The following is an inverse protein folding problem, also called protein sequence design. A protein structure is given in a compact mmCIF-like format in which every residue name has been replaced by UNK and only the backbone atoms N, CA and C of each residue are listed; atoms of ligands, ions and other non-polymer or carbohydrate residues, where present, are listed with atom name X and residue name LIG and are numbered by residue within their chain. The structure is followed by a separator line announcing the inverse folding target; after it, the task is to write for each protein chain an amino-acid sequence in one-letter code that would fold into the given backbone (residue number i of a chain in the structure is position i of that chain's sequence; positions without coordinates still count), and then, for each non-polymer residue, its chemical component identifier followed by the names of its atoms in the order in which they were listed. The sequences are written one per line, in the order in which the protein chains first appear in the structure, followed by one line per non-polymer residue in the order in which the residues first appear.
data_IF_332024100218
#
_entry.id   IF_332024100218
#
_cell.length_a   1.000
_cell.length_b   1.000
_cell.length_c   1.000
_cell.angle_alpha   90.00
_cell.angle_beta   90.00
_cell.angle_gamma   90.00
#
_symmetry.space_group_name_H-M   'P 1'
#
loop_
_entity.id
_entity.type
_entity.pdbx_description
1 polymer ?
#
# COMPACT_ATOMS: atom_id res chain seq x y z
N UNK A 1 96.66 -21.72 52.20
CA UNK A 1 96.31 -22.47 50.60
C UNK A 1 96.76 -21.44 49.54
N UNK A 2 97.92 -22.72 48.94
CA UNK A 2 98.04 -22.34 47.79
C UNK A 2 97.45 -21.92 46.45
N UNK A 3 97.47 -20.54 45.47
CA UNK A 3 96.86 -20.69 44.35
C UNK A 3 97.71 -21.83 43.39
N UNK A 4 96.64 -22.80 43.28
CA UNK A 4 97.05 -23.98 42.58
C UNK A 4 96.70 -23.43 41.48
N UNK A 5 97.21 -24.48 40.16
CA UNK A 5 96.31 -24.35 38.56
C UNK A 5 95.31 -24.74 38.72
N UNK A 6 94.48 -25.50 39.70
CA UNK A 6 93.38 -26.29 39.74
C UNK A 6 92.42 -25.08 39.59
N UNK A 7 92.45 -23.70 41.01
CA UNK A 7 91.79 -22.72 40.82
C UNK A 7 91.31 -21.95 40.08
N UNK A 8 92.60 -22.03 38.81
CA UNK A 8 92.72 -21.06 37.57
C UNK A 8 91.68 -21.81 36.66
N UNK A 9 91.66 -22.87 36.48
CA UNK A 9 91.13 -23.96 35.65
C UNK A 9 89.98 -24.31 35.95
N UNK A 10 89.25 -24.17 37.25
CA UNK A 10 88.24 -24.26 37.73
C UNK A 10 87.13 -22.38 37.56
N UNK A 11 88.13 -21.66 37.45
CA UNK A 11 87.74 -20.39 37.31
C UNK A 11 87.46 -19.80 35.84
N UNK A 12 88.20 -20.20 34.66
CA UNK A 12 87.92 -20.07 33.23
C UNK A 12 86.71 -21.07 32.96
N UNK A 13 86.76 -22.46 33.38
CA UNK A 13 85.62 -23.23 33.58
C UNK A 13 84.20 -22.74 34.11
N UNK A 14 83.86 -22.07 34.96
CA UNK A 14 82.69 -21.45 35.33
C UNK A 14 82.54 -19.90 34.97
N UNK A 15 83.76 -19.21 34.33
CA UNK A 15 83.11 -18.41 33.15
C UNK A 15 82.55 -18.61 31.88
N UNK A 16 83.35 -19.96 31.96
CA UNK A 16 82.61 -20.10 30.11
C UNK A 16 81.21 -20.65 30.63
N UNK A 17 81.19 -21.60 31.48
CA UNK A 17 79.40 -21.95 32.35
C UNK A 17 79.09 -20.92 32.38
N UNK A 18 78.91 -19.59 32.87
CA UNK A 18 78.14 -18.52 32.91
C UNK A 18 77.67 -17.59 31.47
N UNK A 19 78.91 -18.02 30.38
CA UNK A 19 78.88 -17.08 29.35
C UNK A 19 77.80 -17.99 28.47
N UNK A 20 77.89 -19.41 28.51
CA UNK A 20 77.10 -20.44 27.84
C UNK A 20 75.63 -20.22 28.75
N UNK A 21 75.46 -20.00 29.73
CA UNK A 21 73.98 -20.11 30.50
C UNK A 21 73.55 -18.56 29.98
N UNK A 22 74.28 -17.34 30.12
CA UNK A 22 73.69 -16.21 29.41
C UNK A 22 73.73 -16.05 28.21
N UNK A 23 73.99 -16.61 27.03
CA UNK A 23 73.68 -16.64 26.04
C UNK A 23 72.78 -17.64 25.20
N UNK A 24 72.62 -19.15 26.19
CA UNK A 24 71.60 -20.10 25.79
C UNK A 24 70.44 -19.66 26.47
N UNK A 25 70.60 -19.44 28.32
CA UNK A 25 69.35 -20.04 29.00
C UNK A 25 68.40 -18.91 29.19
N UNK A 26 69.09 -17.89 28.97
CA UNK A 26 68.71 -16.13 29.39
C UNK A 26 67.66 -15.96 28.56
N UNK A 27 68.07 -16.13 27.06
CA UNK A 27 66.75 -15.74 25.57
C UNK A 27 65.85 -16.37 25.54
N UNK A 28 65.64 -17.71 25.90
CA UNK A 28 64.08 -18.50 26.05
C UNK A 28 63.42 -18.45 27.40
N UNK A 29 64.40 -17.68 28.34
CA UNK A 29 63.49 -17.59 29.79
C UNK A 29 62.80 -16.28 29.31
N UNK A 30 63.29 -15.43 28.89
CA UNK A 30 62.99 -14.10 28.69
C UNK A 30 61.60 -13.98 27.28
N UNK A 31 61.81 -14.59 26.62
CA UNK A 31 61.68 -14.44 25.38
C UNK A 31 59.49 -15.07 25.57
N UNK A 32 60.09 -15.95 26.97
CA UNK A 32 58.17 -17.00 27.02
C UNK A 32 57.97 -15.94 28.32
N UNK A 33 58.69 -14.83 28.77
CA UNK A 33 57.36 -13.76 29.66
C UNK A 33 56.94 -12.89 28.75
N UNK A 34 57.84 -12.32 27.82
CA UNK A 34 57.91 -11.22 27.41
C UNK A 34 56.19 -11.91 26.18
N UNK A 35 56.46 -12.88 25.86
CA UNK A 35 55.51 -13.57 24.93
C UNK A 35 54.17 -13.43 26.00
N UNK A 36 54.25 -14.15 26.81
CA UNK A 36 53.16 -13.78 28.06
C UNK A 36 52.23 -12.79 28.24
N UNK A 37 53.68 -11.73 28.65
CA UNK A 37 52.89 -10.49 28.69
C UNK A 37 52.14 -9.38 27.58
N UNK A 38 52.56 -10.08 26.23
CA UNK A 38 52.30 -9.38 25.06
C UNK A 38 50.74 -10.47 24.58
N UNK A 39 51.00 -11.56 24.87
CA UNK A 39 49.57 -11.78 24.85
C UNK A 39 48.30 -11.77 25.82
N UNK A 40 49.26 -11.21 27.18
CA UNK A 40 47.70 -11.35 27.91
C UNK A 40 47.64 -9.37 27.41
N UNK A 41 48.14 -8.60 27.28
CA UNK A 41 48.49 -7.32 26.63
C UNK A 41 47.16 -7.18 25.37
N UNK A 42 47.64 -8.19 24.91
CA UNK A 42 46.68 -8.17 23.44
C UNK A 42 44.75 -8.42 23.63
N UNK A 43 45.35 -9.93 24.80
CA UNK A 43 43.49 -10.40 25.11
C UNK A 43 43.14 -9.30 26.17
N UNK A 44 43.48 -8.81 26.59
CA UNK A 44 42.84 -6.97 26.86
C UNK A 44 42.59 -5.84 26.07
N UNK A 45 43.57 -6.08 25.27
CA UNK A 45 43.33 -4.82 24.23
C UNK A 45 42.27 -5.73 23.64
N UNK A 46 41.86 -6.03 22.98
CA UNK A 46 40.99 -7.00 22.37
C UNK A 46 39.67 -7.43 22.65
N UNK A 47 40.01 -7.48 23.97
CA UNK A 47 38.47 -7.67 24.88
C UNK A 47 37.93 -6.25 25.29
N UNK A 48 38.54 -5.05 25.31
CA UNK A 48 37.96 -3.69 25.52
C UNK A 48 37.59 -3.34 23.69
N UNK A 49 38.01 -3.37 22.81
CA UNK A 49 37.80 -2.93 21.28
C UNK A 49 36.64 -3.81 21.04
N UNK A 50 36.78 -4.91 21.24
CA UNK A 50 35.49 -5.37 20.88
C UNK A 50 33.89 -5.24 21.89
N UNK A 51 34.01 -4.78 23.20
CA UNK A 51 33.24 -3.91 24.16
C UNK A 51 32.65 -2.28 23.73
N UNK A 52 33.55 -1.95 22.78
CA UNK A 52 33.20 -0.87 22.16
C UNK A 52 32.49 -0.44 21.34
N UNK A 53 32.64 -1.85 20.49
CA UNK A 53 32.63 -2.20 19.19
C UNK A 53 30.85 -2.35 19.22
N UNK A 54 30.72 -3.82 20.53
CA UNK A 54 29.30 -4.13 20.51
C UNK A 54 28.42 -3.11 21.09
N UNK A 55 29.30 -1.97 21.85
CA UNK A 55 28.01 -1.08 22.29
C UNK A 55 27.85 0.11 21.15
N UNK A 56 28.82 0.70 20.25
CA UNK A 56 27.97 1.16 19.01
C UNK A 56 27.37 0.61 18.13
N UNK A 57 27.92 -0.95 18.05
CA UNK A 57 26.76 -1.53 16.97
C UNK A 57 25.58 -1.47 17.48
N UNK A 58 25.09 -1.85 18.84
CA UNK A 58 23.91 -2.08 19.70
C UNK A 58 23.30 -0.37 19.68
N UNK A 59 23.94 0.80 19.81
CA UNK A 59 23.63 1.70 19.53
C UNK A 59 23.18 2.47 18.05
N UNK A 60 23.73 1.92 17.31
CA UNK A 60 23.55 1.78 15.83
C UNK A 60 21.83 1.00 15.59
N UNK A 61 22.17 0.04 15.81
CA UNK A 61 20.78 -0.92 16.19
C UNK A 61 19.48 -0.38 16.57
N UNK A 62 19.75 -0.06 17.66
CA UNK A 62 18.88 0.53 18.68
C UNK A 62 18.24 2.49 17.71
N UNK A 63 19.34 3.11 16.93
CA UNK A 63 19.04 3.80 16.38
C UNK A 63 18.18 3.57 14.95
N UNK A 64 18.76 2.65 14.38
CA UNK A 64 18.15 2.29 13.02
C UNK A 64 16.83 1.45 13.28
N UNK A 65 16.45 0.85 14.44
CA UNK A 65 14.95 0.50 14.78
C UNK A 65 14.27 1.87 15.56
N UNK A 66 14.56 2.38 15.82
CA UNK A 66 14.25 4.01 16.13
C UNK A 66 13.58 4.63 14.69
N UNK A 67 14.35 4.81 13.76
CA UNK A 67 14.42 5.37 12.39
C UNK A 67 13.30 4.73 12.03
N UNK A 68 13.13 3.29 11.80
CA UNK A 68 12.62 2.44 11.03
C UNK A 68 10.76 2.22 11.64
N UNK A 69 10.96 2.59 12.97
CA UNK A 69 9.54 3.08 13.92
C UNK A 69 9.10 4.49 13.30
N UNK A 70 9.61 5.37 13.20
CA UNK A 70 9.20 6.45 12.77
C UNK A 70 9.13 6.52 11.53
N UNK A 71 9.39 6.14 10.36
CA UNK A 71 9.46 5.74 8.59
C UNK A 71 7.85 4.91 9.11
N UNK A 72 7.37 3.90 9.56
CA UNK A 72 6.28 3.61 9.92
C UNK A 72 4.82 3.99 10.31
N UNK A 73 5.49 4.79 11.34
CA UNK A 73 4.01 5.71 11.22
C UNK A 73 3.94 6.81 10.73
N UNK A 74 4.85 7.32 9.75
CA UNK A 74 4.80 8.08 8.65
C UNK A 74 4.13 7.40 7.66
N UNK A 75 4.54 6.80 6.75
CA UNK A 75 3.64 5.75 5.92
C UNK A 75 2.34 5.25 6.02
N UNK A 76 2.08 5.40 7.42
CA UNK A 76 0.91 5.08 8.29
C UNK A 76 -0.28 5.99 8.16
N UNK A 77 0.47 7.13 8.43
CA UNK A 77 0.03 8.60 8.49
C UNK A 77 -0.56 8.45 7.10
N UNK A 78 0.40 8.74 5.82
CA UNK A 78 0.21 8.72 4.71
C UNK A 78 -0.70 8.30 4.00
N UNK A 79 -0.86 6.93 4.57
CA UNK A 79 -2.04 6.06 4.15
C UNK A 79 -2.96 6.31 4.38
N UNK A 80 -3.60 6.46 5.62
CA UNK A 80 -4.56 6.89 6.03
C UNK A 80 -5.35 8.10 5.32
N UNK A 81 -4.16 9.20 5.20
CA UNK A 81 -4.74 10.32 4.42
C UNK A 81 -5.07 9.86 3.07
N UNK A 82 -4.21 9.01 2.62
CA UNK A 82 -4.58 9.04 1.22
C UNK A 82 -6.01 8.24 1.05
N UNK A 83 -6.58 6.74 2.37
CA UNK A 83 -7.73 6.19 2.09
C UNK A 83 -8.79 7.73 1.74
N UNK A 84 -8.27 8.21 3.35
CA UNK A 84 -9.58 9.53 3.65
C UNK A 84 -9.76 10.43 2.23
N UNK A 85 -8.48 10.61 1.32
CA UNK A 85 -8.68 10.93 -0.18
C UNK A 85 -9.53 10.80 -0.97
N UNK A 86 -8.93 9.40 -1.24
CA UNK A 86 -9.92 8.29 -2.04
C UNK A 86 -11.14 8.06 -1.55
N UNK A 87 -11.89 8.10 -0.42
CA UNK A 87 -13.38 7.90 -0.13
C UNK A 87 -14.16 9.39 -0.14
N UNK A 88 -13.27 10.31 0.13
CA UNK A 88 -14.04 11.72 -0.25
C UNK A 88 -14.35 12.13 -1.60
N UNK A 89 -13.13 11.69 -2.34
CA UNK A 89 -13.35 11.37 -3.55
C UNK A 89 -13.92 10.65 -4.79
N UNK A 90 -14.08 9.72 -3.98
CA UNK A 90 -15.19 8.72 -4.53
C UNK A 90 -17.25 8.82 -4.16
N UNK A 91 -16.87 9.97 -2.73
CA UNK A 91 -18.70 10.56 -2.54
C UNK A 91 -18.00 11.03 -3.95
N UNK A 92 -17.38 12.13 -3.53
CA UNK A 92 -17.77 13.20 -4.51
C UNK A 92 -18.35 13.16 -6.32
N UNK A 93 -17.79 11.92 -6.85
CA UNK A 93 -18.27 11.06 -7.81
C UNK A 93 -19.27 10.77 -7.94
N UNK A 94 -19.46 9.84 -6.54
CA UNK A 94 -20.98 9.64 -6.69
C UNK A 94 -22.18 10.58 -6.69
N UNK A 95 -21.82 11.51 -5.96
CA UNK A 95 -22.68 12.32 -6.03
C UNK A 95 -23.33 13.40 -7.16
N UNK A 96 -21.76 13.61 -8.00
CA UNK A 96 -21.88 14.10 -9.47
C UNK A 96 -23.14 12.79 -10.75
N UNK A 97 -22.15 11.63 -10.15
CA UNK A 97 -23.28 10.79 -11.11
C UNK A 97 -24.28 10.36 -10.56
N UNK A 98 -24.88 10.92 -9.75
CA UNK A 98 -26.59 10.80 -9.21
C UNK A 98 -27.41 12.16 -9.63
N UNK A 99 -26.59 13.22 -9.48
CA UNK A 99 -27.17 14.36 -10.44
C UNK A 99 -27.29 13.87 -11.61
N UNK A 100 -26.04 13.56 -12.66
CA UNK A 100 -26.42 13.25 -14.07
C UNK A 100 -27.38 12.50 -13.67
N UNK A 101 -27.63 11.34 -13.33
CA UNK A 101 -28.33 10.35 -13.38
C UNK A 101 -30.01 11.05 -13.30
N UNK A 102 -30.15 11.70 -12.31
CA UNK A 102 -31.21 12.19 -12.28
C UNK A 102 -32.15 13.39 -13.44
N UNK A 103 -31.22 14.12 -14.04
CA UNK A 103 -30.95 15.27 -14.74
C UNK A 103 -31.59 13.87 -15.89
N UNK A 104 -30.53 12.99 -16.29
CA UNK A 104 -30.76 12.09 -17.29
C UNK A 104 -32.60 11.54 -17.26
N UNK A 105 -32.50 11.01 -16.09
CA UNK A 105 -33.95 10.06 -15.72
C UNK A 105 -34.72 11.14 -16.00
N UNK A 106 -35.13 12.81 -15.48
CA UNK A 106 -36.28 13.52 -16.02
C UNK A 106 -36.16 13.84 -17.46
N UNK A 107 -35.36 14.11 -17.93
CA UNK A 107 -35.09 14.12 -19.72
C UNK A 107 -36.19 12.96 -19.97
N UNK A 108 -35.82 11.54 -19.54
CA UNK A 108 -36.11 10.37 -20.00
C UNK A 108 -37.89 10.66 -19.91
N UNK A 109 -38.29 10.84 -18.34
CA UNK A 109 -39.74 10.89 -18.05
C UNK A 109 -40.72 11.92 -19.16
N UNK A 110 -39.67 13.24 -19.23
CA UNK A 110 -40.59 14.63 -19.80
C UNK A 110 -40.79 14.13 -21.61
N UNK A 111 -39.96 12.92 -22.04
CA UNK A 111 -39.98 12.37 -23.47
C UNK A 111 -40.91 11.34 -23.15
N UNK A 112 -41.31 10.61 -22.34
CA UNK A 112 -42.16 9.41 -22.34
C UNK A 112 -43.47 10.28 -21.83
N UNK A 113 -43.61 10.83 -20.98
CA UNK A 113 -44.93 11.91 -20.92
C UNK A 113 -45.36 12.80 -22.34
N UNK A 114 -44.61 12.93 -22.99
CA UNK A 114 -44.77 13.15 -24.46
C UNK A 114 -45.45 12.71 -25.45
N UNK A 115 -44.97 11.07 -25.54
CA UNK A 115 -45.44 9.70 -26.18
C UNK A 115 -46.49 9.68 -25.43
N UNK A 116 -46.72 9.24 -24.35
CA UNK A 116 -47.96 9.24 -23.79
C UNK A 116 -49.02 10.16 -23.99
N UNK A 117 -48.73 11.20 -24.31
CA UNK A 117 -49.94 12.34 -24.44
C UNK A 117 -50.28 12.27 -26.10
N UNK A 118 -49.46 11.81 -26.68
CA UNK A 118 -49.34 11.36 -28.02
C UNK A 118 -50.34 10.18 -29.17
N UNK A 119 -50.42 9.30 -27.91
CA UNK A 119 -50.53 7.99 -28.11
C UNK A 119 -52.32 8.42 -27.11
N UNK A 120 -52.53 9.27 -26.24
CA UNK A 120 -53.48 9.51 -25.79
C UNK A 120 -54.65 10.12 -26.87
N UNK A 121 -53.65 10.98 -27.15
CA UNK A 121 -54.61 11.87 -27.88
C UNK A 121 -55.01 10.75 -29.88
N UNK A 122 -54.37 9.97 -29.95
CA UNK A 122 -54.28 9.52 -31.12
C UNK A 122 -55.70 8.66 -30.78
N UNK A 123 -56.02 7.90 -29.77
CA UNK A 123 -56.78 6.68 -29.05
C UNK A 123 -58.04 7.18 -28.98
N UNK A 124 -58.24 9.13 -28.45
CA UNK A 124 -59.42 10.08 -28.02
C UNK A 124 -59.79 9.96 -29.46
N UNK A 125 -59.14 10.75 -30.32
CA UNK A 125 -59.02 10.77 -31.93
C UNK A 125 -60.10 9.43 -32.52
N UNK A 126 -59.29 8.55 -32.19
CA UNK A 126 -60.31 7.46 -32.37
C UNK A 126 -61.73 7.04 -32.07
N UNK A 127 -61.83 7.48 -30.50
CA UNK A 127 -62.92 7.24 -30.52
C UNK A 127 -63.99 8.64 -31.08
N UNK A 128 -63.51 9.45 -30.74
CA UNK A 128 -64.15 10.65 -31.63
C UNK A 128 -64.80 10.30 -32.51
N UNK A 129 -64.12 9.81 -33.74
CA UNK A 129 -64.64 9.17 -35.18
C UNK A 129 -65.98 8.16 -35.00
N UNK A 130 -65.57 7.51 -34.12
CA UNK A 130 -66.29 6.07 -33.73
C UNK A 130 -67.86 6.54 -33.19
N UNK A 131 -67.52 7.82 -32.19
CA UNK A 131 -68.79 8.46 -31.95
C UNK A 131 -69.71 9.44 -33.02
N UNK A 132 -68.91 9.69 -34.01
CA UNK A 132 -69.27 10.42 -34.83
C UNK A 132 -70.13 10.02 -36.00
N UNK A 133 -69.22 8.85 -36.40
CA UNK A 133 -70.07 7.77 -37.40
C UNK A 133 -71.21 7.21 -36.40
N UNK A 134 -71.18 6.85 -35.07
CA UNK A 134 -72.46 6.38 -34.58
C UNK A 134 -74.04 7.00 -34.27
N UNK A 135 -73.19 8.42 -34.69
CA UNK A 135 -74.25 9.38 -33.75
C UNK A 135 -75.11 9.78 -35.58
N UNK A 136 -74.19 9.80 -36.44
CA UNK A 136 -74.24 9.57 -37.95
C UNK A 136 -75.46 8.60 -38.76
N UNK A 137 -74.87 7.24 -38.40
CA UNK A 137 -75.52 6.33 -38.04
C UNK A 137 -77.49 6.42 -37.41
N UNK A 138 -77.06 6.72 -36.15
CA UNK A 138 -78.45 6.82 -35.64
C UNK A 138 -79.39 8.31 -35.96
N UNK A 139 -79.18 9.14 -36.56
CA UNK A 139 -79.75 10.63 -37.49
C UNK A 139 -80.04 10.08 -38.98
N UNK A 140 -79.49 9.22 -39.76
CA UNK A 140 -79.82 8.80 -40.81
C UNK A 140 -80.32 7.17 -40.23
N UNK A 141 -80.80 6.90 -39.40
CA UNK A 141 -82.03 6.42 -38.85
C UNK A 141 -83.10 6.49 -38.38
N UNK A 142 -83.02 7.78 -37.79
CA UNK A 142 -84.08 8.45 -37.09
C UNK A 142 -85.02 8.87 -38.34
N UNK A 143 -83.72 9.86 -39.32
CA UNK A 143 -85.02 10.55 -40.30
C UNK A 143 -85.20 10.12 -42.03
N UNK A 144 -84.40 8.43 -42.04
CA UNK A 144 -84.37 8.34 -43.69
C UNK A 144 -85.37 7.02 -43.47
N UNK A 145 -85.94 6.77 -42.25
CA UNK A 145 -86.87 4.98 -42.05
C UNK A 145 -88.52 5.37 -42.92
N UNK A 146 -88.55 6.39 -43.63
CA UNK A 146 -89.63 6.74 -44.47
C UNK A 146 -89.11 7.19 -46.02
N UNK A 147 -88.20 8.10 -46.38
CA UNK A 147 -87.66 9.21 -47.11
C UNK A 147 -86.88 8.14 -48.08
N UNK A 148 -86.31 7.40 -47.84
CA UNK A 148 -85.48 6.55 -48.63
C UNK A 148 -85.92 5.42 -48.91
N UNK A 149 -87.16 4.67 -48.83
CA UNK A 149 -87.87 3.99 -49.11
C UNK A 149 -88.76 4.62 -50.21
N UNK A 150 -89.10 5.30 -50.03
CA UNK A 150 -90.00 5.94 -51.01
C UNK A 150 -89.64 6.73 -52.02
N UNK A 151 -88.42 6.86 -51.90
CA UNK A 151 -87.26 7.48 -53.02
C UNK A 151 -86.48 6.58 -53.74
N UNK A 152 -86.56 5.39 -53.47
CA UNK A 152 -85.96 4.18 -53.85
C UNK A 152 -87.11 3.06 -54.78
N UNK A 153 -88.23 3.49 -54.37
CA UNK A 153 -89.06 2.80 -55.21
C UNK A 153 -90.05 3.68 -56.41
N UNK A 154 -89.52 4.94 -56.35
CA UNK A 154 -89.91 6.05 -57.16
C UNK A 154 -89.59 5.87 -58.44
N UNK A 155 -87.92 5.46 -58.54
CA UNK A 155 -86.80 5.07 -59.40
C UNK A 155 -87.05 3.89 -60.51
N UNK A 156 -88.06 3.20 -60.26
CA UNK A 156 -88.56 1.67 -61.07
C UNK A 156 -89.84 1.83 -61.26
#
# INVERSE_FOLDING_TARGET
MDINATLIGQSIAFLVFVLFCYKFIWPPISNAIEKRQKEIEDSINSASKLREEITSEKNQADLEISRAKVKAKEILSEAEKQATQIVEQAHEQAAIKAEQLIEQTHKNLALEKSRVQQELRAEVGAIAVAIAEKIVQRELNAKDNQDIIDNALSKL
#
